data_IF_052293880059
#
_entry.id   IF_052293880059
#
_cell.length_a   1.000
_cell.length_b   1.000
_cell.length_c   1.000
_cell.angle_alpha   90.00
_cell.angle_beta   90.00
_cell.angle_gamma   90.00
#
_symmetry.space_group_name_H-M   'P 1'
#
loop_
_entity.id
_entity.type
_entity.pdbx_description
1 polymer ?
#
# COMPACT_ATOMS: atom_id res chain seq x y z
N UNK A 1 -36.76 27.01 -36.57
CA UNK A 1 -36.58 27.70 -35.10
C UNK A 1 -36.13 26.88 -33.96
N UNK A 2 -34.87 26.80 -33.32
CA UNK A 2 -34.76 26.89 -31.84
C UNK A 2 -33.35 27.36 -31.57
N UNK A 3 -33.10 28.29 -30.98
CA UNK A 3 -32.01 29.08 -30.78
C UNK A 3 -31.42 28.67 -29.56
N UNK A 4 -30.42 28.97 -29.50
CA UNK A 4 -29.15 28.32 -28.44
C UNK A 4 -29.00 29.85 -28.40
N UNK A 5 -29.16 30.07 -26.44
CA UNK A 5 -28.96 31.53 -25.96
C UNK A 5 -27.51 30.70 -25.27
N UNK A 6 -26.72 31.65 -25.97
CA UNK A 6 -25.06 32.04 -24.73
C UNK A 6 -25.60 32.89 -23.44
N UNK A 7 -25.10 31.88 -22.38
CA UNK A 7 -24.58 32.47 -21.34
C UNK A 7 -23.09 32.13 -20.80
N UNK A 8 -22.35 32.80 -21.22
CA UNK A 8 -20.90 33.41 -20.63
C UNK A 8 -21.33 33.52 -19.20
N UNK A 9 -20.28 33.01 -18.22
CA UNK A 9 -20.62 33.66 -16.91
C UNK A 9 -18.60 33.31 -16.82
N UNK A 10 -18.69 34.56 -16.55
CA UNK A 10 -17.34 35.46 -16.13
C UNK A 10 -17.51 35.68 -14.40
N UNK A 11 -16.67 35.12 -13.93
CA UNK A 11 -16.50 35.48 -12.13
C UNK A 11 -15.61 35.25 -12.23
N UNK A 12 -14.62 36.66 -11.85
CA UNK A 12 -13.75 37.06 -11.15
C UNK A 12 -13.97 36.91 -9.82
N UNK A 13 -13.47 36.45 -8.91
CA UNK A 13 -13.01 36.26 -7.00
C UNK A 13 -11.27 35.64 -7.15
N UNK A 14 -10.36 36.75 -7.10
CA UNK A 14 -9.49 37.60 -6.20
C UNK A 14 -8.61 37.10 -5.52
N UNK A 15 -7.65 37.14 -5.91
CA UNK A 15 -6.87 36.73 -5.13
C UNK A 15 -6.04 37.46 -4.13
N UNK A 16 -6.12 37.42 -2.83
CA UNK A 16 -4.74 38.79 -2.05
C UNK A 16 -5.08 37.61 -0.81
N UNK A 17 -3.72 36.93 -0.32
CA UNK A 17 -3.14 36.37 0.58
C UNK A 17 -2.31 36.87 1.21
N UNK A 18 -2.02 38.07 1.88
CA UNK A 18 -0.70 38.90 2.45
C UNK A 18 0.44 38.13 3.33
N UNK A 19 0.91 37.80 2.50
CA UNK A 19 2.58 36.68 3.41
C UNK A 19 3.09 37.89 4.41
N UNK A 20 2.83 38.39 5.61
CA UNK A 20 2.89 38.92 6.49
C UNK A 20 4.56 38.30 6.90
N UNK A 21 5.82 38.44 6.99
CA UNK A 21 6.80 38.12 7.20
C UNK A 21 7.10 38.37 8.77
N UNK A 22 8.01 37.73 9.50
CA UNK A 22 8.96 37.73 10.88
C UNK A 22 8.41 37.99 12.09
N UNK A 23 8.78 37.23 12.94
CA UNK A 23 9.05 37.97 14.82
C UNK A 23 9.21 36.47 15.87
N UNK A 24 11.11 36.04 15.75
CA UNK A 24 10.78 35.46 16.72
C UNK A 24 11.01 35.80 17.54
N UNK A 25 10.41 35.22 19.17
CA UNK A 25 10.40 35.52 20.36
C UNK A 25 10.91 34.27 21.25
N UNK A 26 12.27 34.13 21.33
CA UNK A 26 12.80 33.29 22.75
C UNK A 26 12.92 33.84 23.99
N UNK A 27 12.27 33.51 24.71
CA UNK A 27 13.01 34.08 26.45
C UNK A 27 11.97 32.66 26.98
N UNK A 28 12.90 31.80 27.76
CA UNK A 28 13.76 31.87 29.00
C UNK A 28 12.95 32.52 30.02
N UNK A 29 12.61 31.67 30.73
CA UNK A 29 12.61 31.35 32.26
C UNK A 29 12.13 31.95 33.27
N UNK A 30 11.49 31.97 34.18
CA UNK A 30 11.63 31.71 35.93
C UNK A 30 10.25 30.87 36.23
N UNK A 31 10.95 29.22 37.03
CA UNK A 31 10.64 28.68 37.88
C UNK A 31 9.10 29.46 38.76
N UNK A 32 8.33 28.71 39.37
CA UNK A 32 7.84 28.61 40.53
C UNK A 32 7.00 27.59 40.63
N UNK A 33 7.39 26.43 41.76
CA UNK A 33 6.83 25.95 42.03
C UNK A 33 6.00 25.56 43.16
N UNK A 34 4.81 25.20 42.99
CA UNK A 34 4.29 24.56 43.76
C UNK A 34 3.19 22.95 43.71
N UNK A 35 4.00 22.03 44.61
CA UNK A 35 3.32 20.99 44.98
C UNK A 35 2.02 20.58 44.71
N UNK A 36 1.46 18.88 43.56
CA UNK A 36 0.78 18.59 44.35
C UNK A 36 1.13 17.23 44.07
N UNK A 37 1.19 16.31 45.14
CA UNK A 37 2.01 14.91 45.17
C UNK A 37 0.94 13.98 44.52
N UNK A 38 1.69 13.74 43.20
CA UNK A 38 0.92 11.99 42.64
C UNK A 38 1.78 11.72 42.00
N UNK A 39 2.77 10.69 42.08
CA UNK A 39 3.43 9.14 41.19
C UNK A 39 2.52 8.14 41.35
N UNK A 40 2.44 7.23 40.25
CA UNK A 40 2.98 6.86 39.47
C UNK A 40 3.27 6.95 37.84
N UNK A 41 4.22 7.11 37.60
CA UNK A 41 4.68 6.62 36.49
C UNK A 41 3.83 5.28 35.74
N UNK A 42 3.41 6.00 34.61
CA UNK A 42 2.25 5.30 33.33
C UNK A 42 3.35 5.25 32.09
N UNK A 43 4.29 4.54 31.82
CA UNK A 43 4.99 4.50 30.26
C UNK A 43 3.56 4.62 29.39
N UNK A 44 4.01 5.74 28.75
CA UNK A 44 2.48 5.79 27.95
C UNK A 44 3.03 5.56 26.35
N UNK A 45 2.99 4.13 26.38
CA UNK A 45 3.34 3.80 24.96
C UNK A 45 3.92 4.30 23.55
N UNK A 46 5.09 3.80 23.39
CA UNK A 46 5.47 4.30 21.53
C UNK A 46 4.49 3.18 20.84
N UNK A 47 3.66 4.00 20.53
CA UNK A 47 2.32 3.26 19.52
C UNK A 47 3.31 3.25 18.32
N UNK A 48 3.78 1.77 17.95
CA UNK A 48 4.29 1.88 16.76
C UNK A 48 3.56 1.87 15.61
N UNK A 49 2.91 3.18 15.42
CA UNK A 49 2.77 3.43 13.79
C UNK A 49 3.00 2.37 12.83
N UNK A 50 2.67 1.10 12.94
CA UNK A 50 2.80 -0.13 11.77
C UNK A 50 1.86 0.80 10.95
N UNK A 51 2.75 1.49 9.49
CA UNK A 51 2.26 2.14 8.57
C UNK A 51 2.32 0.67 7.51
N UNK A 52 1.70 -0.35 7.36
CA UNK A 52 1.88 -1.26 6.80
C UNK A 52 0.90 -0.19 5.34
N UNK A 53 1.69 -0.06 4.48
CA UNK A 53 1.36 0.60 3.48
C UNK A 53 -0.19 0.60 2.55
N UNK A 54 -1.14 0.67 3.53
CA UNK A 54 -2.36 1.09 3.34
C UNK A 54 -2.59 2.77 3.16
N UNK A 55 -3.70 3.04 2.28
CA UNK A 55 -3.81 4.50 2.18
C UNK A 55 -4.43 4.79 3.66
N UNK A 56 -3.76 5.55 4.70
CA UNK A 56 -4.13 6.05 5.83
C UNK A 56 -6.24 6.18 6.28
N UNK A 57 -6.79 5.23 6.19
CA UNK A 57 -8.18 5.29 6.98
C UNK A 57 -8.37 7.15 6.94
N UNK A 58 -7.58 7.52 7.68
CA UNK A 58 -8.03 8.93 8.14
C UNK A 58 -7.62 9.94 6.88
N UNK A 59 -6.63 9.93 5.95
CA UNK A 59 -6.65 10.69 5.09
C UNK A 59 -7.71 10.51 4.18
N UNK A 60 -8.51 8.97 3.45
CA UNK A 60 -9.58 8.59 3.19
C UNK A 60 -10.65 9.30 3.47
N UNK A 61 -10.95 9.28 4.18
CA UNK A 61 -11.97 9.97 5.01
C UNK A 61 -12.01 11.74 4.87
N UNK A 62 -11.11 12.06 5.50
CA UNK A 62 -10.53 13.74 5.36
C UNK A 62 -10.75 14.27 3.72
N UNK A 63 -10.25 13.46 2.83
CA UNK A 63 -10.64 13.75 1.72
C UNK A 63 -12.29 13.77 1.44
N UNK A 64 -12.58 12.77 1.51
CA UNK A 64 -13.96 12.61 1.86
C UNK A 64 -14.72 13.13 2.42
N UNK A 65 -14.47 14.43 3.63
CA UNK A 65 -15.45 15.01 4.15
C UNK A 65 -15.77 14.32 5.28
N UNK A 66 -15.67 12.60 5.10
CA UNK A 66 -16.56 11.94 6.26
C UNK A 66 -15.26 11.56 7.63
N UNK A 67 -16.06 10.76 8.43
CA UNK A 67 -15.45 9.72 9.45
C UNK A 67 -14.81 8.84 9.23
N UNK A 68 -13.98 8.42 9.87
CA UNK A 68 -12.81 7.30 9.64
C UNK A 68 -14.13 6.05 9.85
N UNK A 69 -15.08 5.91 10.54
CA UNK A 69 -16.15 5.12 11.05
C UNK A 69 -16.95 4.92 10.12
N UNK A 70 -17.46 6.10 9.32
CA UNK A 70 -18.42 6.26 8.05
C UNK A 70 -17.96 5.23 6.70
N UNK A 71 -16.31 5.87 6.65
CA UNK A 71 -15.46 5.87 5.61
C UNK A 71 -15.43 3.85 5.64
N UNK A 72 -15.54 3.28 7.00
CA UNK A 72 -15.38 1.67 7.70
C UNK A 72 -16.43 1.35 7.00
N UNK A 73 -17.67 1.75 7.47
CA UNK A 73 -19.09 1.22 7.35
C UNK A 73 -19.79 1.50 5.33
N UNK A 74 -19.18 2.64 5.11
CA UNK A 74 -19.33 2.19 3.38
C UNK A 74 -18.42 1.26 3.18
N UNK A 75 -17.21 0.88 3.21
CA UNK A 75 -16.16 0.01 2.64
C UNK A 75 -16.75 -1.23 2.46
N UNK A 76 -17.27 -1.77 4.27
CA UNK A 76 -18.09 -2.63 4.64
C UNK A 76 -19.59 -2.87 3.74
N UNK A 77 -20.48 -2.17 3.69
CA UNK A 77 -21.08 -2.22 2.58
C UNK A 77 -21.23 -2.87 1.37
N UNK A 78 -19.83 -1.59 0.47
CA UNK A 78 -19.47 -2.30 -0.71
C UNK A 78 -19.06 -3.27 -0.73
N UNK A 79 -18.26 -4.30 0.22
CA UNK A 79 -17.65 -5.16 0.41
C UNK A 79 -18.54 -6.15 0.43
N UNK A 80 -20.06 -6.03 1.24
CA UNK A 80 -21.13 -7.53 1.09
C UNK A 80 -21.50 -6.91 -0.05
N UNK A 81 -22.04 -5.91 -0.68
CA UNK A 81 -22.52 -5.46 -1.60
C UNK A 81 -21.94 -6.79 -3.21
N UNK A 82 -20.39 -6.30 -3.33
CA UNK A 82 -19.89 -7.85 -4.11
C UNK A 82 -19.61 -8.74 -4.10
N UNK A 83 -19.66 -9.29 -2.47
CA UNK A 83 -19.68 -10.58 -2.28
C UNK A 83 -20.93 -11.31 -2.62
N UNK A 84 -22.40 -10.55 -2.60
CA UNK A 84 -23.44 -10.94 -3.05
C UNK A 84 -23.49 -10.88 -4.35
N UNK A 85 -23.37 -10.04 -5.04
CA UNK A 85 -22.76 -9.91 -6.65
C UNK A 85 -21.97 -11.02 -6.83
N UNK A 86 -20.89 -11.24 -6.59
CA UNK A 86 -20.09 -12.85 -7.05
C UNK A 86 -21.37 -14.13 -6.54
N UNK A 87 -21.33 -14.54 -5.75
CA UNK A 87 -22.04 -15.05 -5.37
C UNK A 87 -23.33 -15.24 -6.20
N UNK A 88 -24.01 -14.34 -6.65
CA UNK A 88 -25.09 -14.35 -7.51
C UNK A 88 -24.59 -14.92 -8.65
N UNK A 89 -23.20 -14.27 -9.26
CA UNK A 89 -22.56 -14.58 -10.68
C UNK A 89 -22.48 -16.49 -10.41
N UNK A 90 -21.61 -16.64 -9.29
CA UNK A 90 -21.41 -17.96 -9.28
C UNK A 90 -22.65 -18.80 -9.00
N UNK A 91 -23.83 -18.61 -8.58
CA UNK A 91 -24.66 -19.13 -8.07
C UNK A 91 -25.05 -20.31 -6.86
N UNK A 92 -24.03 -19.59 -6.17
CA UNK A 92 -24.22 -19.75 -4.81
C UNK A 92 -24.07 -18.94 -3.70
N UNK A 93 -24.14 -19.45 -2.86
CA UNK A 93 -24.49 -18.46 -1.17
C UNK A 93 -23.40 -17.53 -1.29
N UNK A 94 -23.67 -16.70 0.24
CA UNK A 94 -22.20 -15.70 0.20
C UNK A 94 -21.09 -16.47 0.91
N UNK A 95 -22.11 -17.47 1.72
CA UNK A 95 -21.12 -18.01 3.05
C UNK A 95 -20.59 -19.49 2.24
N UNK A 96 -21.10 -20.00 1.20
CA UNK A 96 -20.39 -21.08 0.85
C UNK A 96 -18.75 -20.18 -0.52
N UNK A 97 -19.13 -18.69 -0.83
CA UNK A 97 -18.37 -18.23 -1.81
C UNK A 97 -17.49 -17.74 -0.32
N UNK A 98 -17.51 -17.32 0.85
CA UNK A 98 -16.44 -17.17 1.74
C UNK A 98 -15.47 -18.03 1.70
N UNK A 99 -15.86 -19.33 2.31
CA UNK A 99 -15.76 -20.40 2.20
C UNK A 99 -14.44 -21.35 1.73
N UNK A 100 -15.03 -20.84 -0.02
CA UNK A 100 -13.94 -21.28 -1.20
C UNK A 100 -13.22 -20.18 -1.12
N UNK A 101 -13.44 -19.04 -0.50
CA UNK A 101 -12.38 -17.68 -0.75
C UNK A 101 -11.31 -18.18 0.18
N UNK A 102 -11.49 -18.95 1.68
CA UNK A 102 -11.28 -19.38 2.93
C UNK A 102 -9.83 -19.88 1.99
N UNK A 103 -10.78 -21.79 1.97
CA UNK A 103 -9.72 -22.83 1.19
C UNK A 103 -8.93 -22.33 0.15
N UNK A 104 -9.24 -21.34 -0.86
CA UNK A 104 -8.46 -21.02 -1.80
C UNK A 104 -7.05 -20.40 -0.88
N UNK A 105 -7.45 -19.55 -0.09
CA UNK A 105 -6.10 -18.68 0.86
C UNK A 105 -5.65 -19.08 1.40
N UNK A 106 -6.24 -20.69 1.96
CA UNK A 106 -5.26 -21.70 2.69
C UNK A 106 -4.44 -22.29 1.67
N UNK A 107 -4.98 -22.95 0.35
CA UNK A 107 -4.34 -23.49 -0.69
C UNK A 107 -2.92 -22.36 -1.32
N UNK A 108 -3.47 -21.18 -1.47
CA UNK A 108 -2.41 -19.92 -1.94
C UNK A 108 -1.62 -20.01 -0.44
N UNK A 109 -1.28 -20.22 0.65
CA UNK A 109 -1.10 -19.58 1.76
C UNK A 109 -1.31 -18.27 2.10
N UNK A 110 -0.74 -17.74 3.15
CA UNK A 110 -1.10 -16.41 4.01
C UNK A 110 -0.92 -15.30 2.75
N UNK A 111 0.06 -15.18 1.38
CA UNK A 111 0.26 -14.06 0.81
C UNK A 111 -0.32 -14.48 -0.57
N UNK A 112 -0.75 -15.58 -0.91
CA UNK A 112 -1.26 -15.64 -2.69
C UNK A 112 -0.90 -16.12 -3.44
N UNK A 113 0.44 -16.43 -3.06
CA UNK A 113 1.94 -16.89 -3.68
C UNK A 113 1.24 -18.61 -3.56
N UNK A 114 1.08 -18.71 -5.20
CA UNK A 114 1.20 -20.54 -5.31
C UNK A 114 2.59 -21.10 -5.24
N UNK A 115 2.78 -21.81 -4.46
CA UNK A 115 4.08 -22.81 -4.35
C UNK A 115 4.06 -23.72 -5.49
N UNK A 116 5.47 -23.42 -6.00
CA UNK A 116 6.05 -23.35 -6.85
C UNK A 116 6.12 -25.13 -6.99
N UNK A 117 6.29 -25.79 -6.08
CA UNK A 117 6.11 -27.55 -6.00
C UNK A 117 4.55 -27.76 -6.63
N UNK A 118 3.90 -27.05 -6.24
CA UNK A 118 2.30 -27.27 -6.12
C UNK A 118 1.79 -27.12 -7.73
N UNK A 119 2.50 -25.96 -8.38
CA UNK A 119 2.29 -25.57 -9.86
C UNK A 119 3.28 -26.55 -10.55
N UNK A 120 4.36 -27.01 -10.21
CA UNK A 120 4.98 -27.52 -11.12
C UNK A 120 4.33 -29.59 -11.39
N UNK A 121 4.13 -29.47 -10.48
CA UNK A 121 3.18 -30.76 -9.77
C UNK A 121 1.75 -30.49 -10.97
N UNK A 122 0.84 -29.91 -10.71
CA UNK A 122 -0.12 -29.30 -11.82
C UNK A 122 0.25 -29.48 -13.28
N UNK A 123 1.07 -28.94 -13.96
CA UNK A 123 1.15 -28.71 -14.85
C UNK A 123 2.45 -30.15 -15.31
N UNK A 124 2.77 -31.11 -14.40
CA UNK A 124 3.22 -32.51 -14.57
C UNK A 124 4.48 -31.61 -15.39
N UNK A 125 5.33 -30.64 -15.09
CA UNK A 125 6.70 -30.59 -15.25
C UNK A 125 7.52 -30.49 -13.78
N UNK A 126 8.69 -29.75 -13.98
CA UNK A 126 10.03 -29.73 -12.78
C UNK A 126 9.76 -28.54 -12.22
N UNK A 127 10.33 -28.13 -11.21
CA UNK A 127 10.54 -26.90 -10.73
C UNK A 127 10.85 -26.41 -11.32
N UNK A 128 12.17 -26.43 -12.10
CA UNK A 128 13.04 -26.10 -12.73
C UNK A 128 12.52 -25.38 -13.94
N UNK A 129 12.03 -26.18 -15.05
CA UNK A 129 11.25 -26.17 -15.89
C UNK A 129 9.65 -25.33 -15.73
N UNK A 130 9.64 -25.17 -14.91
CA UNK A 130 8.44 -23.94 -14.40
C UNK A 130 9.86 -22.58 -14.11
N UNK A 131 10.14 -22.65 -13.70
CA UNK A 131 11.38 -21.32 -13.23
C UNK A 131 11.49 -20.64 -14.67
N UNK A 132 12.10 -21.90 -15.61
CA UNK A 132 12.72 -21.58 -16.96
C UNK A 132 11.64 -21.03 -18.04
N UNK A 133 10.23 -21.50 -17.59
CA UNK A 133 9.30 -20.62 -18.46
C UNK A 133 8.71 -19.75 -17.94
N UNK A 134 8.27 -19.63 -16.84
CA UNK A 134 8.45 -18.14 -16.46
C UNK A 134 9.77 -16.88 -16.60
N UNK A 135 10.30 -17.32 -16.48
CA UNK A 135 11.83 -16.82 -17.02
C UNK A 135 11.61 -15.93 -18.52
N UNK A 136 11.08 -17.03 -18.97
CA UNK A 136 11.12 -16.92 -20.92
C UNK A 136 9.53 -15.69 -21.42
N UNK A 137 8.41 -16.06 -20.15
CA UNK A 137 7.31 -15.53 -20.60
C UNK A 137 7.64 -13.57 -19.91
N UNK A 138 8.23 -13.73 -18.54
CA UNK A 138 8.67 -12.64 -18.50
C UNK A 138 9.54 -11.51 -19.15
N UNK A 139 10.99 -12.31 -19.93
CA UNK A 139 11.68 -11.52 -21.17
C UNK A 139 10.91 -11.43 -21.88
N UNK A 140 10.04 -12.18 -22.76
CA UNK A 140 8.83 -11.71 -23.52
C UNK A 140 8.10 -10.81 -23.50
N UNK A 141 7.38 -10.25 -22.06
CA UNK A 141 7.03 -9.70 -21.81
C UNK A 141 7.62 -7.65 -21.52
N UNK A 142 8.52 -8.50 -21.47
CA UNK A 142 9.51 -7.31 -21.33
C UNK A 142 9.76 -6.44 -22.78
N UNK A 143 10.12 -7.41 -23.48
CA UNK A 143 10.31 -7.28 -24.83
C UNK A 143 9.13 -6.91 -25.76
N UNK A 144 8.32 -7.32 -25.35
CA UNK A 144 6.33 -6.39 -25.51
C UNK A 144 6.62 -5.24 -24.98
N UNK A 145 6.64 -4.93 -23.86
CA UNK A 145 6.61 -4.01 -23.33
C UNK A 145 7.53 -2.52 -23.76
N UNK A 146 9.01 -3.48 -24.51
CA UNK A 146 9.70 -2.41 -25.01
C UNK A 146 9.47 -1.55 -26.31
N UNK A 147 8.87 -2.85 -27.16
CA UNK A 147 8.38 -2.40 -28.65
C UNK A 147 7.13 -1.78 -28.16
N UNK A 148 6.00 -1.47 -27.63
CA UNK A 148 4.66 -0.54 -27.09
C UNK A 148 5.20 0.58 -26.95
N UNK A 149 6.94 0.75 -25.61
CA UNK A 149 7.34 2.15 -25.78
C UNK A 149 8.17 2.54 -26.97
N UNK A 150 8.78 1.71 -27.73
CA UNK A 150 9.33 2.23 -28.58
C UNK A 150 10.77 2.29 -28.10
N UNK A 151 10.94 2.03 -27.57
CA UNK A 151 12.23 1.53 -26.49
C UNK A 151 13.00 0.29 -26.58
N UNK A 152 14.12 -0.01 -26.59
CA UNK A 152 14.83 -1.18 -25.98
C UNK A 152 14.76 -1.92 -24.77
N UNK A 153 14.69 -3.27 -24.99
CA UNK A 153 14.79 -3.69 -23.51
C UNK A 153 15.92 -3.23 -22.62
N UNK A 154 17.06 -3.46 -22.81
CA UNK A 154 17.93 -2.62 -21.48
C UNK A 154 17.88 -1.30 -21.38
N UNK A 155 17.05 -0.07 -22.07
CA UNK A 155 16.66 1.00 -21.89
C UNK A 155 15.08 0.68 -20.85
N UNK A 156 14.15 -0.08 -21.43
CA UNK A 156 13.06 -0.42 -20.31
C UNK A 156 13.80 -1.05 -18.94
N UNK A 157 15.01 -1.88 -19.09
CA UNK A 157 15.30 -2.32 -17.78
C UNK A 157 15.94 -0.88 -17.12
N UNK A 158 16.53 -0.33 -17.42
CA UNK A 158 17.10 1.04 -16.72
C UNK A 158 16.09 1.73 -16.10
N UNK A 159 14.65 1.94 -16.92
CA UNK A 159 13.66 2.75 -16.54
C UNK A 159 13.20 1.88 -15.51
N UNK A 160 13.05 1.12 -15.53
CA UNK A 160 12.02 0.18 -13.85
C UNK A 160 13.78 0.17 -13.19
N UNK A 161 14.64 0.17 -13.51
CA UNK A 161 15.43 0.06 -12.17
C UNK A 161 15.50 1.98 -11.40
N UNK A 162 15.45 2.70 -12.79
CA UNK A 162 15.66 4.47 -11.98
C UNK A 162 14.33 4.83 -11.61
N UNK A 163 12.76 4.02 -11.96
CA UNK A 163 11.59 4.12 -10.79
C UNK A 163 11.73 3.57 -9.18
N UNK A 164 12.24 2.10 -10.00
CA UNK A 164 12.58 1.45 -8.38
C UNK A 164 13.74 2.42 -7.09
N UNK A 165 14.73 3.23 -7.45
CA UNK A 165 15.38 4.15 -7.18
C UNK A 165 14.52 4.96 -6.64
N UNK A 166 14.11 5.69 -7.32
CA UNK A 166 12.97 6.92 -7.04
C UNK A 166 12.29 6.29 -6.20
N UNK A 167 11.23 5.34 -6.04
CA UNK A 167 10.64 4.95 -5.10
C UNK A 167 11.01 4.48 -3.96
N UNK A 168 12.49 4.01 -3.62
CA UNK A 168 13.27 3.79 -2.32
C UNK A 168 13.50 5.09 -2.13
N UNK A 169 14.05 6.09 -2.55
CA UNK A 169 13.69 7.04 -2.26
C UNK A 169 12.72 7.66 -1.49
N UNK A 170 11.78 7.89 -2.24
CA UNK A 170 10.35 8.19 -2.06
C UNK A 170 9.92 7.96 -0.37
N UNK A 171 10.01 6.30 -0.24
CA UNK A 171 10.01 5.90 0.89
C UNK A 171 10.97 6.02 2.29
N UNK A 172 12.24 6.17 2.03
CA UNK A 172 12.91 6.60 2.82
C UNK A 172 12.88 8.08 3.47
N UNK A 173 12.54 8.73 2.34
CA UNK A 173 12.07 10.18 2.73
C UNK A 173 10.68 9.97 3.34
N UNK A 174 9.97 9.87 3.08
CA UNK A 174 8.64 8.92 3.83
C UNK A 174 9.08 9.01 5.66
N UNK A 175 9.69 7.50 5.83
CA UNK A 175 10.14 7.04 6.97
C UNK A 175 11.06 8.39 7.28
N UNK A 176 11.29 9.17 7.14
CA UNK A 176 12.37 10.12 7.80
C UNK A 176 14.08 9.32 7.43
N UNK A 177 14.35 8.44 7.07
CA UNK A 177 15.59 7.76 6.69
C UNK A 177 16.32 7.62 5.55
N UNK A 178 17.52 7.22 5.40
CA UNK A 178 18.59 7.16 4.26
C UNK A 178 17.94 6.19 3.50
N UNK A 179 18.30 5.72 2.04
CA UNK A 179 17.99 5.14 1.01
C UNK A 179 18.94 3.80 1.56
N UNK A 180 19.86 3.58 2.34
CA UNK A 180 20.88 2.48 2.69
C UNK A 180 20.16 2.17 3.95
N UNK A 181 19.75 2.83 4.88
CA UNK A 181 18.67 2.52 5.68
C UNK A 181 17.59 1.61 5.76
N UNK A 182 17.31 2.34 5.04
CA UNK A 182 15.68 1.88 4.55
C UNK A 182 16.15 0.31 3.18
N UNK A 183 17.42 0.21 3.07
CA UNK A 183 17.60 -1.51 2.00
C UNK A 183 17.94 -1.84 3.24
N UNK A 184 18.76 -1.55 4.35
CA UNK A 184 18.92 -2.67 5.59
C UNK A 184 17.98 -3.16 6.56
N UNK A 185 16.82 -2.05 6.77
CA UNK A 185 15.73 -2.17 7.47
C UNK A 185 14.95 -3.57 6.34
N UNK A 186 14.93 -3.10 5.42
CA UNK A 186 13.76 -3.98 4.40
C UNK A 186 14.77 -5.80 4.34
N UNK A 187 16.55 -5.54 4.26
CA UNK A 187 16.93 -6.95 4.66
C UNK A 187 16.82 -7.93 6.01
N UNK A 188 16.72 -6.57 6.90
CA UNK A 188 16.64 -7.43 8.03
C UNK A 188 15.16 -8.04 8.33
N UNK A 189 13.72 -7.20 8.17
CA UNK A 189 12.10 -7.85 7.66
C UNK A 189 12.81 -8.94 6.85
N UNK A 190 12.97 -9.16 5.82
CA UNK A 190 13.43 -10.44 4.98
C UNK A 190 13.71 -11.46 5.56
N UNK A 191 15.48 -11.52 6.09
CA UNK A 191 16.00 -12.36 7.28
C UNK A 191 14.71 -12.61 8.69
N UNK A 192 14.35 -11.62 8.92
CA UNK A 192 13.53 -12.11 10.30
C UNK A 192 12.29 -13.23 9.68
N UNK A 193 11.76 -12.57 8.06
CA UNK A 193 10.59 -13.32 7.87
C UNK A 193 10.88 -14.83 7.72
N UNK A 194 12.22 -14.74 6.69
CA UNK A 194 12.81 -16.73 6.15
C UNK A 194 13.13 -17.06 6.99
N UNK A 195 13.50 -16.72 8.32
CA UNK A 195 13.50 -17.55 10.19
C UNK A 195 12.44 -17.92 10.70
N UNK A 196 11.27 -16.48 10.59
CA UNK A 196 9.86 -16.76 10.85
C UNK A 196 9.67 -18.39 10.14
N UNK A 197 9.69 -18.47 8.90
CA UNK A 197 9.22 -19.29 7.99
C UNK A 197 9.86 -20.44 8.35
N UNK A 198 11.50 -20.36 8.32
CA UNK A 198 11.65 -21.64 8.97
C UNK A 198 11.44 -22.51 9.86
N UNK A 199 10.67 -21.73 11.17
CA UNK A 199 10.43 -22.15 12.42
C UNK A 199 9.01 -22.67 12.28
N UNK A 200 8.10 -22.23 11.27
CA UNK A 200 6.65 -22.80 11.06
C UNK A 200 6.47 -23.85 10.18
N UNK A 201 7.55 -23.89 9.40
CA UNK A 201 8.05 -25.46 8.77
C UNK A 201 8.71 -26.30 9.32
N UNK A 202 8.84 -26.46 10.81
CA UNK A 202 9.08 -27.74 11.33
C UNK A 202 8.57 -28.03 12.93
N UNK A 203 7.36 -27.34 12.76
CA UNK A 203 6.47 -27.85 13.74
C UNK A 203 5.48 -28.76 12.85
#
# INVERSE_FOLDING_TARGET
MKNFNKKVIATTLGAVFAIGAMGSVFAAEATTTTTDAGSPSVMKSMTFKKDRGGKNLEALAAEKGITVDELKSQMEQEREAKLAELAAEKGITVDELKAQMEQERAERGPRGGQDLEALAAEKGITVDELKAQMEQEREAKLAELAVEKGITVDELKAQMEQERQAKLEKRAAEKGMTVDELKAQMEQERAAREAEQASETNE
#
